data_IF_472534331441
#
_entry.id   IF_472534331441
#
_cell.length_a   1.000
_cell.length_b   1.000
_cell.length_c   1.000
_cell.angle_alpha   90.00
_cell.angle_beta   90.00
_cell.angle_gamma   90.00
#
_symmetry.space_group_name_H-M   'P 1'
#
loop_
_entity.id
_entity.type
_entity.pdbx_description
1 polymer ?
#
# COMPACT_ATOMS: atom_id res chain seq x y z
N UNK A 1 -24.43 50.98 -12.44
CA UNK A 1 -23.91 50.53 -11.12
C UNK A 1 -24.28 49.24 -10.89
N UNK A 2 -25.19 48.58 -10.94
CA UNK A 2 -25.32 47.12 -9.74
C UNK A 2 -24.46 46.19 -10.95
N UNK A 3 -25.12 46.33 -12.25
CA UNK A 3 -24.79 44.92 -12.91
C UNK A 3 -23.35 45.00 -13.23
N UNK A 4 -22.62 45.92 -13.18
CA UNK A 4 -21.14 46.11 -13.53
C UNK A 4 -20.20 45.87 -11.89
N UNK A 5 -21.01 45.65 -10.96
CA UNK A 5 -20.29 44.80 -9.57
C UNK A 5 -20.68 43.76 -9.81
N UNK A 6 -21.83 42.84 -10.15
CA UNK A 6 -22.41 41.61 -10.77
C UNK A 6 -20.82 40.67 -11.34
N UNK A 7 -20.84 41.32 -12.23
CA UNK A 7 -19.84 40.97 -13.43
C UNK A 7 -18.63 40.90 -12.87
N UNK A 8 -17.70 41.97 -12.17
CA UNK A 8 -16.88 41.92 -11.24
C UNK A 8 -16.26 41.14 -10.02
N UNK A 9 -17.66 40.36 -9.58
CA UNK A 9 -17.89 39.32 -8.34
C UNK A 9 -17.50 38.51 -9.08
N UNK A 10 -18.74 37.78 -9.91
CA UNK A 10 -18.44 36.66 -10.89
C UNK A 10 -17.01 36.26 -11.40
N UNK A 11 -16.57 37.70 -12.33
CA UNK A 11 -14.97 37.38 -12.47
C UNK A 11 -13.61 37.05 -11.90
N UNK A 12 -14.16 37.69 -10.23
CA UNK A 12 -13.11 37.13 -8.88
C UNK A 12 -13.66 36.42 -8.43
N UNK A 13 -14.56 35.40 -8.47
CA UNK A 13 -14.81 34.30 -8.12
C UNK A 13 -14.79 32.96 -9.06
N UNK A 14 -14.39 33.31 -10.16
CA UNK A 14 -14.10 32.40 -11.61
C UNK A 14 -12.69 32.64 -11.40
N UNK A 15 -11.50 33.34 -11.11
CA UNK A 15 -10.20 33.82 -10.46
C UNK A 15 -9.82 33.18 -9.42
N UNK A 16 -10.67 32.94 -8.52
CA UNK A 16 -10.46 32.20 -7.08
C UNK A 16 -10.19 30.89 -6.97
N UNK A 17 -11.53 30.58 -7.94
CA UNK A 17 -11.95 29.02 -7.89
C UNK A 17 -10.66 28.26 -8.98
N UNK A 18 -10.21 29.08 -10.00
CA UNK A 18 -8.99 28.73 -10.89
C UNK A 18 -7.97 28.66 -9.97
N UNK A 19 -7.56 29.52 -9.15
CA UNK A 19 -5.95 29.65 -8.24
C UNK A 19 -6.56 28.13 -7.08
N UNK A 20 -7.40 28.63 -6.78
CA UNK A 20 -7.53 27.07 -5.98
C UNK A 20 -7.30 25.64 -6.51
N UNK A 21 -7.47 25.30 -7.83
CA UNK A 21 -7.26 24.48 -8.58
C UNK A 21 -6.16 24.07 -9.10
N UNK A 22 -4.97 25.27 -8.20
CA UNK A 22 -3.59 24.77 -9.01
C UNK A 22 -2.85 24.88 -7.66
N UNK A 23 -3.69 25.52 -6.42
CA UNK A 23 -2.88 25.85 -5.10
C UNK A 23 -3.10 24.56 -4.36
N UNK A 24 -4.33 24.28 -4.22
CA UNK A 24 -4.48 22.58 -3.74
C UNK A 24 -3.70 21.52 -4.22
N UNK A 25 -3.64 21.21 -5.60
CA UNK A 25 -2.54 20.24 -5.63
C UNK A 25 -1.29 20.47 -5.40
N UNK A 26 -0.33 21.84 -5.65
CA UNK A 26 0.69 22.09 -5.47
C UNK A 26 0.91 21.62 -3.96
N UNK A 27 0.15 22.45 -3.17
CA UNK A 27 0.22 22.00 -1.71
C UNK A 27 0.14 20.75 -1.28
N UNK A 28 -0.72 19.62 -2.00
CA UNK A 28 -0.82 17.93 -1.60
C UNK A 28 0.60 17.32 -1.64
N UNK A 29 1.20 17.95 -2.71
CA UNK A 29 2.28 17.38 -3.36
C UNK A 29 3.52 18.24 -2.39
N UNK A 30 3.66 19.39 -2.40
CA UNK A 30 4.83 19.70 -1.18
C UNK A 30 4.30 19.03 0.37
N UNK A 31 3.40 18.86 0.48
CA UNK A 31 2.94 18.35 1.75
C UNK A 31 3.44 16.44 1.99
N UNK A 32 3.22 15.70 0.52
CA UNK A 32 3.47 14.75 0.72
C UNK A 32 4.84 14.77 0.34
N UNK A 33 5.85 15.44 -0.31
CA UNK A 33 7.51 15.76 -0.14
C UNK A 33 8.19 15.74 1.33
N UNK A 34 7.32 16.51 1.96
CA UNK A 34 7.83 16.86 3.21
C UNK A 34 6.94 15.73 4.04
N UNK A 35 6.84 14.71 3.89
CA UNK A 35 6.47 13.49 4.44
C UNK A 35 4.98 13.53 5.52
N UNK A 36 4.41 14.25 5.07
CA UNK A 36 3.10 14.66 5.73
C UNK A 36 1.91 13.62 5.29
N UNK A 37 2.14 12.84 4.49
CA UNK A 37 1.13 11.65 4.08
C UNK A 37 1.77 10.59 4.09
N UNK A 38 2.98 10.16 5.09
CA UNK A 38 3.60 8.40 5.09
C UNK A 38 2.88 7.59 5.97
N UNK A 39 2.01 8.84 7.13
CA UNK A 39 1.39 7.71 7.80
C UNK A 39 1.89 7.25 9.18
N UNK A 40 1.48 6.34 10.19
CA UNK A 40 1.76 6.16 11.14
C UNK A 40 2.54 4.45 11.18
N UNK A 41 3.61 3.91 11.44
CA UNK A 41 3.85 2.48 11.82
C UNK A 41 2.76 2.09 12.69
N UNK A 42 1.87 0.90 11.91
CA UNK A 42 1.21 0.10 12.62
C UNK A 42 1.90 -0.81 13.72
N UNK A 43 1.69 -0.95 14.85
CA UNK A 43 1.46 -2.18 15.84
C UNK A 43 1.22 -2.90 15.70
N UNK A 44 2.11 -4.26 16.14
CA UNK A 44 1.44 -5.67 16.05
C UNK A 44 1.99 -6.08 14.55
N UNK A 45 3.08 -5.88 14.07
CA UNK A 45 3.78 -6.13 12.86
C UNK A 45 4.14 -7.31 13.32
N UNK A 46 4.39 -8.85 12.14
CA UNK A 46 5.04 -9.72 11.92
C UNK A 46 3.77 -10.60 12.25
N UNK A 47 4.51 -12.07 12.45
CA UNK A 47 3.72 -13.48 12.50
C UNK A 47 3.31 -13.45 14.15
N UNK A 48 1.98 -13.51 14.74
CA UNK A 48 1.13 -13.52 15.27
C UNK A 48 0.71 -15.02 15.54
N UNK A 49 0.49 -16.39 16.36
CA UNK A 49 0.23 -17.71 15.72
C UNK A 49 -0.63 -18.03 14.59
N UNK A 50 0.42 -17.43 13.67
CA UNK A 50 1.26 -18.27 12.25
C UNK A 50 0.04 -17.69 11.44
N UNK A 51 -0.06 -16.17 11.90
CA UNK A 51 -0.71 -15.21 11.23
C UNK A 51 -0.51 -13.85 10.64
N UNK A 52 -0.47 -12.89 9.32
CA UNK A 52 0.23 -11.97 9.39
C UNK A 52 -1.26 -11.40 10.11
N UNK A 53 -1.00 -9.84 10.21
CA UNK A 53 -1.77 -8.84 10.35
C UNK A 53 -2.51 -8.68 9.99
N UNK A 54 -4.12 -9.07 10.78
CA UNK A 54 -5.72 -9.13 10.19
C UNK A 54 -5.47 -7.93 8.95
N UNK A 55 -6.78 -8.16 8.58
CA UNK A 55 -7.20 -6.86 7.15
C UNK A 55 -7.83 -5.40 8.25
N UNK A 56 -7.12 -4.73 7.07
CA UNK A 56 -7.63 -3.27 7.26
C UNK A 56 -9.35 -2.94 7.27
N UNK A 57 -9.64 -2.48 8.08
CA UNK A 57 -11.15 -1.68 7.89
C UNK A 57 -11.80 -1.08 6.71
N UNK A 58 -10.68 -0.57 5.69
CA UNK A 58 -11.02 -0.06 4.66
C UNK A 58 -10.37 -0.59 3.18
N UNK A 59 -10.98 -0.16 2.31
CA UNK A 59 -10.35 -0.86 1.14
C UNK A 59 -8.98 -0.21 0.35
N UNK A 60 -7.99 -0.42 1.57
CA UNK A 60 -6.64 0.18 0.88
C UNK A 60 -5.57 -1.27 1.46
N UNK A 61 -5.81 -2.60 1.50
CA UNK A 61 -5.16 -3.35 1.56
C UNK A 61 -5.85 -4.71 1.07
N UNK A 62 -4.89 -5.87 0.60
CA UNK A 62 -4.77 -7.25 0.63
C UNK A 62 -4.11 -8.22 1.52
N UNK A 63 -4.59 -8.92 1.07
CA UNK A 63 -3.86 -10.33 2.06
C UNK A 63 -4.21 -11.93 1.69
N UNK A 64 -3.21 -12.71 1.34
CA UNK A 64 -3.13 -14.08 1.12
C UNK A 64 -4.23 -14.42 1.97
N UNK A 65 -4.03 -14.15 3.77
CA UNK A 65 -4.71 -14.94 4.46
C UNK A 65 -6.62 -14.05 4.73
N UNK A 66 -6.66 -13.31 3.75
CA UNK A 66 -7.99 -13.01 4.08
C UNK A 66 -9.40 -13.67 4.05
N UNK A 67 -8.93 -14.80 3.43
CA UNK A 67 -10.11 -16.13 3.13
C UNK A 67 -10.29 -16.51 5.32
N UNK A 68 -9.28 -16.46 5.80
CA UNK A 68 -9.35 -16.66 7.48
C UNK A 68 -10.56 -15.48 8.29
N UNK A 69 -10.95 -14.50 7.90
CA UNK A 69 -11.89 -13.78 7.77
C UNK A 69 -12.84 -13.55 6.84
N UNK A 70 -13.97 -14.79 7.51
CA UNK A 70 -15.42 -14.63 6.21
C UNK A 70 -15.97 -13.56 6.51
N UNK A 71 -16.58 -13.01 7.76
CA UNK A 71 -17.19 -11.95 8.30
C UNK A 71 -16.97 -10.33 7.70
N UNK A 72 -15.73 -10.40 7.91
CA UNK A 72 -15.16 -9.06 7.49
C UNK A 72 -14.95 -8.20 6.13
N UNK A 73 -15.63 -7.10 6.06
CA UNK A 73 -16.76 -6.26 5.54
C UNK A 73 -15.37 -6.37 4.23
N UNK A 74 -14.39 -6.15 4.30
CA UNK A 74 -13.07 -5.83 3.14
C UNK A 74 -12.41 -7.30 2.65
N UNK A 75 -13.33 -8.66 3.52
CA UNK A 75 -12.55 -9.70 2.75
C UNK A 75 -12.92 -10.14 1.11
N UNK A 76 -13.93 -9.95 0.33
CA UNK A 76 -13.96 -9.82 -1.21
C UNK A 76 -12.76 -9.03 -1.69
N UNK A 77 -12.75 -7.87 -1.37
CA UNK A 77 -11.44 -6.88 -1.94
C UNK A 77 -10.37 -7.42 -1.64
N UNK A 78 -10.19 -7.58 -0.27
CA UNK A 78 -8.66 -8.19 0.31
C UNK A 78 -8.03 -9.35 -0.20
N UNK A 79 -8.99 -9.97 -0.79
CA UNK A 79 -8.02 -11.46 -1.15
C UNK A 79 -7.19 -11.10 -1.92
N UNK A 80 -6.17 -11.54 -2.43
CA UNK A 80 -4.94 -12.25 -2.93
C UNK A 80 -4.38 -13.71 -3.05
N UNK A 81 -3.62 -14.37 -3.97
CA UNK A 81 -3.13 -15.34 -3.28
C UNK A 81 -1.39 -15.33 -3.02
N UNK A 82 -1.23 -16.62 -1.95
CA UNK A 82 -0.08 -16.76 -1.36
C UNK A 82 0.87 -16.84 -2.82
N UNK A 83 2.32 -16.50 -2.33
CA UNK A 83 3.49 -16.83 -3.29
C UNK A 83 3.42 -18.34 -3.33
N UNK A 84 4.03 -19.28 -4.38
CA UNK A 84 3.85 -20.58 -4.16
C UNK A 84 5.65 -20.94 -3.79
N UNK A 85 6.25 -21.75 -2.88
CA UNK A 85 7.24 -22.03 -2.58
C UNK A 85 7.98 -22.47 -3.73
N UNK A 86 9.62 -22.06 -3.51
CA UNK A 86 10.42 -22.42 -4.49
C UNK A 86 11.41 -23.43 -4.18
N UNK A 87 10.90 -24.77 -3.72
CA UNK A 87 11.11 -25.47 -3.32
C UNK A 87 11.53 -25.59 -1.90
N UNK A 88 13.39 -24.70 -1.16
CA UNK A 88 12.63 -24.66 0.74
C UNK A 88 12.73 -23.02 0.78
N UNK A 89 12.64 -22.83 2.42
CA UNK A 89 12.28 -21.41 2.73
C UNK A 89 13.28 -20.31 2.02
N UNK A 90 14.73 -21.02 2.40
CA UNK A 90 16.05 -19.92 1.74
C UNK A 90 15.65 -19.60 0.81
N UNK A 91 15.57 -20.75 -0.60
CA UNK A 91 15.55 -20.08 -2.09
C UNK A 91 14.10 -19.38 -1.84
N UNK A 92 13.12 -19.76 -1.56
CA UNK A 92 11.58 -18.89 -1.68
C UNK A 92 11.92 -17.38 -1.26
N UNK A 93 12.60 -17.23 0.11
CA UNK A 93 12.51 -15.80 0.68
C UNK A 93 13.96 -15.17 0.02
N UNK A 94 14.76 -15.74 -0.66
CA UNK A 94 16.00 -14.76 -1.04
C UNK A 94 15.51 -14.59 -2.48
N UNK A 95 14.93 -15.21 -3.62
CA UNK A 95 13.98 -15.13 -4.65
C UNK A 95 13.28 -13.72 -3.96
N UNK A 96 12.14 -13.93 -3.56
CA UNK A 96 11.72 -12.87 -3.11
C UNK A 96 12.19 -11.64 -2.67
N UNK A 97 13.26 -11.74 -1.48
CA UNK A 97 14.41 -10.47 -1.18
C UNK A 97 14.90 -9.49 -2.67
N UNK A 98 15.41 -10.33 -3.68
CA UNK A 98 15.81 -10.68 -4.94
C UNK A 98 14.93 -9.12 -5.61
N UNK A 99 13.46 -9.80 -5.76
CA UNK A 99 12.19 -9.40 -6.29
C UNK A 99 12.10 -8.06 -5.80
N UNK A 100 12.26 -7.90 -4.03
CA UNK A 100 11.69 -6.49 -3.75
C UNK A 100 12.59 -5.94 -3.82
N UNK A 101 14.21 -6.26 -3.99
CA UNK A 101 14.96 -4.90 -4.09
C UNK A 101 15.01 -4.59 -5.49
N UNK A 102 14.69 -5.18 -6.22
CA UNK A 102 14.22 -4.12 -7.42
C UNK A 102 13.30 -2.91 -7.99
N UNK A 103 12.35 -3.24 -7.01
CA UNK A 103 11.29 -2.91 -7.26
C UNK A 103 11.19 -1.05 -6.75
N UNK A 104 11.07 -0.15 -7.71
CA UNK A 104 10.89 1.16 -7.46
C UNK A 104 10.17 1.44 -6.33
N UNK A 105 10.98 2.70 -5.33
CA UNK A 105 10.24 3.03 -3.91
C UNK A 105 9.72 1.89 -2.95
N UNK A 106 10.35 0.34 -3.09
CA UNK A 106 10.09 -0.43 -2.62
C UNK A 106 11.50 -0.59 -1.20
N UNK A 107 11.53 -0.67 -0.05
CA UNK A 107 12.54 -0.38 1.12
C UNK A 107 12.08 -1.62 2.11
N UNK A 108 13.08 -2.39 2.40
CA UNK A 108 13.22 -3.78 3.27
C UNK A 108 13.50 -2.87 4.57
N UNK A 109 12.58 -3.50 5.29
CA UNK A 109 12.51 -2.86 6.69
C UNK A 109 12.87 -3.62 7.79
N UNK A 110 12.89 -5.17 7.62
CA UNK A 110 13.18 -6.40 7.98
C UNK A 110 13.34 -7.62 7.53
N UNK A 111 14.32 -7.98 7.80
CA UNK A 111 14.88 -9.43 7.12
C UNK A 111 14.94 -10.14 7.91
N UNK A 112 14.11 -11.80 8.60
CA UNK A 112 14.66 -12.94 9.07
C UNK A 112 14.44 -13.59 8.14
N UNK A 113 14.95 -15.49 8.36
CA UNK A 113 14.81 -16.50 7.83
C UNK A 113 13.66 -16.95 7.29
N UNK A 114 12.23 -16.36 7.69
CA UNK A 114 11.29 -16.63 6.87
C UNK A 114 10.14 -15.83 7.10
N UNK A 115 10.56 -14.38 7.29
CA UNK A 115 9.69 -13.44 7.29
C UNK A 115 10.70 -12.26 6.50
N UNK A 116 10.05 -11.36 5.73
CA UNK A 116 10.37 -10.20 5.55
C UNK A 116 9.62 -8.98 5.62
N UNK A 117 9.76 -7.96 5.88
CA UNK A 117 9.30 -6.45 5.93
C UNK A 117 9.66 -5.46 5.19
N UNK A 118 8.60 -4.90 4.19
CA UNK A 118 9.24 -3.88 3.11
C UNK A 118 7.96 -2.45 3.42
N UNK A 119 8.64 -1.15 3.22
CA UNK A 119 8.12 -0.27 2.88
C UNK A 119 7.65 0.15 1.59
N UNK A 120 6.06 0.48 0.81
CA UNK A 120 6.37 1.12 -0.67
C UNK A 120 6.08 2.51 -0.41
N UNK A 121 6.61 2.80 -0.74
CA UNK A 121 6.76 4.55 -0.94
C UNK A 121 5.67 5.11 -2.29
N UNK A 122 4.76 5.72 -2.97
CA UNK A 122 4.19 6.26 -3.79
C UNK A 122 5.06 7.95 -3.95
N UNK A 123 5.26 8.06 -5.23
CA UNK A 123 6.49 8.95 -5.55
C UNK A 123 5.92 10.29 -5.64
N UNK A 124 4.50 10.86 -5.86
CA UNK A 124 4.14 11.53 -5.96
C UNK A 124 3.79 12.15 -4.91
N UNK A 125 3.10 11.75 -3.86
CA UNK A 125 2.55 12.31 -2.73
C UNK A 125 3.22 11.46 -1.20
N UNK A 126 3.72 10.42 -1.50
CA UNK A 126 4.63 9.63 -0.45
C UNK A 126 3.91 9.10 0.86
N UNK A 127 2.87 8.56 -0.02
CA UNK A 127 2.08 7.43 0.74
C UNK A 127 2.64 6.30 0.88
N UNK A 128 2.40 6.03 2.11
CA UNK A 128 3.46 4.65 2.22
C UNK A 128 2.32 3.21 3.06
N UNK A 129 2.86 2.16 2.04
CA UNK A 129 2.27 1.16 2.32
C UNK A 129 3.24 -0.09 3.43
N UNK A 130 2.96 -0.72 4.14
CA UNK A 130 3.51 -1.41 4.64
C UNK A 130 3.10 -3.10 3.59
N UNK A 131 4.22 -3.35 3.78
CA UNK A 131 4.43 -5.36 3.04
C UNK A 131 4.71 -6.40 4.07
N UNK A 132 3.75 -7.42 4.27
CA UNK A 132 4.40 -8.67 5.51
C UNK A 132 4.67 -9.92 3.95
N UNK A 133 5.43 -10.44 4.22
CA UNK A 133 5.80 -11.70 4.03
C UNK A 133 6.45 -13.00 4.64
N UNK A 134 5.76 -13.84 4.88
CA UNK A 134 6.28 -14.90 5.74
C UNK A 134 6.02 -16.33 5.26
N UNK A 135 6.73 -17.02 5.02
CA UNK A 135 7.23 -18.64 4.33
C UNK A 135 6.23 -19.49 5.36
N UNK A 136 4.73 -20.07 5.43
CA UNK A 136 4.69 -20.51 5.93
C UNK A 136 4.71 -21.88 6.19
N UNK A 137 5.89 -22.48 7.21
CA UNK A 137 6.17 -24.02 7.17
C UNK A 137 4.75 -24.94 6.98
N UNK A 138 3.73 -24.86 7.47
CA UNK A 138 2.83 -25.77 7.37
C UNK A 138 2.18 -25.64 6.03
N UNK A 139 1.72 -24.86 5.31
CA UNK A 139 1.46 -24.79 4.15
C UNK A 139 2.61 -25.11 3.24
N UNK A 140 3.77 -24.64 3.09
CA UNK A 140 4.80 -24.27 2.09
C UNK A 140 4.24 -23.43 1.36
N UNK A 141 3.89 -22.14 1.33
CA UNK A 141 3.69 -20.87 0.55
C UNK A 141 4.21 -19.65 1.11
N UNK A 142 4.29 -18.64 0.79
CA UNK A 142 4.70 -17.14 1.45
C UNK A 142 3.45 -16.62 1.47
N UNK A 143 2.92 -16.99 2.84
CA UNK A 143 1.63 -15.57 2.51
C UNK A 143 1.87 -13.95 3.18
N UNK A 144 0.74 -13.72 2.87
CA UNK A 144 1.56 -11.74 2.28
C UNK A 144 0.22 -11.34 3.00
N UNK A 145 0.94 -9.36 2.82
CA UNK A 145 0.16 -8.59 3.00
C UNK A 145 0.78 -7.20 2.77
N UNK A 146 -0.60 -6.39 2.06
CA UNK A 146 -0.04 -5.28 1.31
C UNK A 146 -1.04 -4.24 2.12
N UNK A 147 -0.87 -3.20 2.79
CA UNK A 147 -1.75 -2.33 3.65
C UNK A 147 -0.77 -1.02 3.44
N UNK A 148 -2.16 0.17 3.28
CA UNK A 148 -1.59 1.63 3.48
C UNK A 148 -1.73 2.05 4.82
N UNK A 149 -0.70 2.47 5.07
CA UNK A 149 -1.11 3.65 6.54
C UNK A 149 -1.88 4.61 7.09
N UNK A 150 -2.45 5.09 5.67
CA UNK A 150 -3.34 6.12 5.50
C UNK A 150 -4.11 6.29 4.49
N UNK A 151 -5.34 6.88 4.54
CA UNK A 151 -6.83 6.84 3.64
C UNK A 151 -7.41 5.59 3.68
N UNK A 152 -8.67 5.88 3.21
CA UNK A 152 -9.52 4.68 3.37
C UNK A 152 -9.74 3.76 1.80
N UNK A 153 -9.08 4.18 0.55
CA UNK A 153 -9.26 3.58 -0.57
C UNK A 153 -7.63 3.71 -0.68
N UNK A 154 -7.09 3.27 -1.80
CA UNK A 154 -5.80 2.81 -2.21
C UNK A 154 -5.95 2.42 -4.29
N UNK A 155 -7.39 2.27 -4.33
CA UNK A 155 -7.75 2.82 -5.59
C UNK A 155 -6.89 1.13 -6.69
N UNK A 156 -6.78 -0.12 -5.41
CA UNK A 156 -5.97 -0.94 -6.03
C UNK A 156 -4.66 -0.89 -5.93
N UNK A 157 -4.06 -0.26 -5.26
CA UNK A 157 -2.50 0.14 -5.60
C UNK A 157 -1.88 -0.66 -5.41
N UNK A 158 -2.42 -1.71 -3.49
CA UNK A 158 -1.49 -1.92 -2.85
C UNK A 158 -1.86 -3.71 -3.95
N UNK A 159 -2.94 -4.05 -4.58
CA UNK A 159 -3.17 -5.14 -5.01
C UNK A 159 -2.62 -4.91 -6.45
N UNK A 160 -2.45 -4.10 -7.35
CA UNK A 160 -1.42 -3.76 -8.40
C UNK A 160 0.02 -4.21 -8.34
N UNK A 161 0.94 -3.56 -7.08
CA UNK A 161 1.73 -3.86 -6.52
C UNK A 161 2.02 -5.19 -6.55
N UNK A 162 1.25 -5.95 -5.46
CA UNK A 162 1.53 -7.86 -5.21
C UNK A 162 1.19 -8.51 -6.42
N UNK A 163 0.44 -8.01 -7.72
CA UNK A 163 0.96 -9.04 -8.19
C UNK A 163 1.99 -8.58 -9.60
N UNK A 164 2.60 -7.74 -9.43
CA UNK A 164 3.69 -7.02 -10.04
C UNK A 164 4.70 -7.99 -9.17
N UNK A 165 4.45 -7.91 -7.98
CA UNK A 165 5.67 -9.22 -6.91
C UNK A 165 5.54 -10.12 -7.49
N UNK A 166 4.41 -11.05 -7.50
CA UNK A 166 4.05 -12.32 -7.92
C UNK A 166 4.27 -12.63 -9.33
N UNK A 167 4.35 -12.16 -9.93
CA UNK A 167 4.84 -12.15 -11.67
C UNK A 167 6.08 -11.86 -11.66
N UNK A 168 6.54 -10.90 -11.02
CA UNK A 168 8.42 -11.37 -11.00
C UNK A 168 9.05 -12.40 -10.53
N UNK A 169 8.27 -12.87 -9.18
CA UNK A 169 8.84 -13.86 -8.35
C UNK A 169 8.88 -15.33 -9.39
N UNK A 170 7.68 -15.44 -9.71
CA UNK A 170 7.69 -16.67 -10.74
C UNK A 170 8.05 -16.80 -12.20
N UNK A 171 8.84 -15.43 -12.66
CA UNK A 171 9.86 -15.33 -13.71
C UNK A 171 11.00 -16.13 -12.88
#
# INVERSE_FOLDING_TARGET
>A
MIQFTILKTKKQLVYTLLAMLIAIPVLLITAGQLGMLSGSLPANMGVTDGKLKTLSATRNSVSSQAKLYPDHPMNSFATIDALPSMGDTAASMGKLLTVLQTMPGVRITAQQSDYLRAEASTKLLGFVDDLEFWFNPQTQVIELRSASRLGREDFGTNRKRIEAIRAAYQE
#
